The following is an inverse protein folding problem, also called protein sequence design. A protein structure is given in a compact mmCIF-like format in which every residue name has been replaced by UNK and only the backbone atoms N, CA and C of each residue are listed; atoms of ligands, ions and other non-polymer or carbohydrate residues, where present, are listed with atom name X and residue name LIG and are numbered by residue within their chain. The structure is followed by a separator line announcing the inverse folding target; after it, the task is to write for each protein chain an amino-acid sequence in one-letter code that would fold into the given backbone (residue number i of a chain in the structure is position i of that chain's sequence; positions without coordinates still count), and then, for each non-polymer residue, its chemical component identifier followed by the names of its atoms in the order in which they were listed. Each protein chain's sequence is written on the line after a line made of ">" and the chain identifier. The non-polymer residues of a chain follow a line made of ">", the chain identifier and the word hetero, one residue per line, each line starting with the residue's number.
data_IF_916087555219
#
_entry.id   IF_916087555219
#
_cell.length_a   1.000
_cell.length_b   1.000
_cell.length_c   1.000
_cell.angle_alpha   90.00
_cell.angle_beta   90.00
_cell.angle_gamma   90.00
#
_symmetry.space_group_name_H-M   'P 1'
#
loop_
_entity.id
_entity.type
_entity.pdbx_description
1 polymer ?
#
# COMPACT_ATOMS: atom_id res chain seq x y z
N UNK A 1 5.23 0.97 13.40
CA UNK A 1 6.57 1.61 14.06
C UNK A 1 7.89 0.45 13.54
N UNK A 2 7.43 -0.42 14.36
CA UNK A 2 8.31 -1.82 14.47
C UNK A 2 8.95 -2.29 12.97
N UNK A 3 8.03 -2.69 11.67
CA UNK A 3 8.06 -2.74 10.56
C UNK A 3 8.90 -1.77 9.40
N UNK A 4 8.89 -0.65 9.87
CA UNK A 4 9.43 0.45 9.49
C UNK A 4 11.26 0.78 9.95
N UNK A 5 11.19 0.57 11.22
CA UNK A 5 12.78 0.01 11.75
C UNK A 5 13.47 -1.15 11.63
N UNK A 6 12.29 -1.95 11.71
CA UNK A 6 12.73 -3.50 11.11
C UNK A 6 13.61 -3.23 9.47
N UNK A 7 12.70 -2.54 8.37
CA UNK A 7 13.17 -2.29 7.12
C UNK A 7 14.06 -1.90 7.01
N UNK A 8 14.25 -0.40 7.68
CA UNK A 8 15.23 0.51 7.83
C UNK A 8 16.68 0.18 8.34
N UNK A 9 16.72 -1.34 9.22
CA UNK A 9 17.79 -1.35 9.59
C UNK A 9 18.31 -2.30 8.66
N UNK A 10 17.54 -3.29 8.14
CA UNK A 10 18.14 -4.27 6.74
C UNK A 10 18.57 -3.37 5.82
N UNK A 11 17.95 -2.47 5.71
CA UNK A 11 18.27 -1.50 3.85
C UNK A 11 19.53 -0.97 4.53
N UNK A 12 19.39 -0.08 6.08
CA UNK A 12 21.08 0.39 6.40
C UNK A 12 22.39 -0.80 6.50
N UNK A 13 21.94 -2.02 6.63
CA UNK A 13 23.24 -3.10 6.64
C UNK A 13 23.29 -3.49 5.40
N UNK A 14 22.71 -3.49 4.12
CA UNK A 14 22.86 -3.53 2.69
C UNK A 14 24.04 -2.81 2.26
N UNK A 15 24.92 -3.20 1.68
CA UNK A 15 26.21 -2.59 0.81
C UNK A 15 25.10 -2.08 -0.81
N UNK A 16 25.79 -1.19 -0.58
CA UNK A 16 25.55 -0.43 -2.34
C UNK A 16 23.90 0.56 -2.33
N UNK A 17 23.91 0.57 -3.11
CA UNK A 17 22.19 1.54 -3.82
C UNK A 17 20.99 0.49 -3.36
N UNK A 18 19.79 0.65 -2.98
CA UNK A 18 18.81 0.56 -2.68
C UNK A 18 17.87 0.67 -3.82
N UNK A 19 17.07 -0.75 -4.08
CA UNK A 19 15.76 -0.60 -4.99
C UNK A 19 14.95 -0.93 -4.07
N UNK A 20 13.66 -0.29 -3.91
CA UNK A 20 12.62 -0.32 -2.69
C UNK A 20 11.34 -0.70 -3.85
N UNK A 21 10.93 -1.89 -3.45
CA UNK A 21 9.27 -2.09 -4.36
C UNK A 21 8.45 -2.48 -3.49
N UNK A 22 7.25 -1.99 -3.22
CA UNK A 22 6.35 -2.39 -1.82
C UNK A 22 4.97 -2.10 -3.01
N UNK A 23 4.21 -3.52 -2.20
CA UNK A 23 2.98 -3.21 -2.37
C UNK A 23 1.82 -3.68 -1.39
N UNK A 24 0.78 -2.38 -1.31
CA UNK A 24 -0.21 -2.65 -0.67
C UNK A 24 -0.29 -1.57 0.70
N UNK A 25 0.25 -1.93 1.42
CA UNK A 25 1.19 -1.45 3.02
C UNK A 25 2.60 -1.48 3.02
N UNK A 26 3.38 -2.30 1.86
CA UNK A 26 4.63 -2.43 2.07
C UNK A 26 4.74 -1.76 0.94
N UNK A 27 4.02 -1.09 0.31
CA UNK A 27 4.10 0.41 -0.40
C UNK A 27 4.13 1.76 0.61
N UNK A 28 3.26 1.92 1.55
CA UNK A 28 3.39 2.34 2.36
C UNK A 28 4.20 2.86 3.01
N UNK A 29 5.02 1.17 3.56
CA UNK A 29 6.28 1.37 4.39
C UNK A 29 7.75 1.49 3.58
N UNK A 30 7.62 1.18 1.99
CA UNK A 30 8.49 1.64 1.43
C UNK A 30 8.70 3.39 1.39
N UNK A 31 7.58 4.23 0.84
CA UNK A 31 7.59 4.90 1.01
C UNK A 31 8.10 6.08 2.10
N UNK A 32 8.32 5.61 3.13
CA UNK A 32 8.03 6.43 4.86
C UNK A 32 9.90 5.60 4.88
N UNK A 33 10.33 4.44 4.59
CA UNK A 33 11.41 3.97 4.11
C UNK A 33 12.27 4.82 3.56
N UNK A 34 11.82 5.49 2.13
CA UNK A 34 13.17 5.93 1.39
C UNK A 34 12.97 7.13 1.84
N UNK A 35 12.18 7.96 2.53
CA UNK A 35 12.10 9.73 3.17
C UNK A 35 13.21 9.40 4.14
N UNK A 36 13.33 8.68 4.97
CA UNK A 36 14.28 8.00 6.03
C UNK A 36 15.66 7.93 5.98
N UNK A 37 15.82 7.20 4.31
CA UNK A 37 16.88 6.88 4.01
C UNK A 37 17.52 7.55 3.00
N UNK A 38 16.56 8.39 2.46
CA UNK A 38 17.17 9.62 1.39
C UNK A 38 17.22 9.53 0.27
N UNK A 39 19.10 9.18 -0.25
CA UNK A 39 20.27 9.39 -1.20
C UNK A 39 20.27 7.80 -1.07
N UNK A 40 20.08 7.18 -0.23
CA UNK A 40 20.37 5.25 -0.31
C UNK A 40 19.88 4.61 -0.89
N UNK A 41 18.42 5.34 -1.40
CA UNK A 41 17.39 4.87 -1.86
C UNK A 41 17.76 5.17 -3.75
N UNK A 42 17.96 4.50 -4.50
CA UNK A 42 18.16 4.82 -5.76
C UNK A 42 16.97 5.36 -6.69
N UNK A 43 16.22 4.11 -6.08
CA UNK A 43 14.74 4.03 -6.41
C UNK A 43 13.71 3.60 -5.99
N UNK A 44 12.31 3.89 -6.62
CA UNK A 44 11.46 3.21 -5.73
C UNK A 44 9.72 3.10 -6.47
N UNK A 45 9.29 2.23 -6.50
CA UNK A 45 7.98 1.64 -6.90
C UNK A 45 7.09 1.55 -5.54
N UNK A 46 5.93 2.10 -5.95
CA UNK A 46 4.56 1.88 -4.85
C UNK A 46 3.65 1.14 -5.66
N UNK A 47 2.98 0.42 -5.90
CA UNK A 47 2.11 -0.58 -6.47
C UNK A 47 0.91 -0.59 -5.67
N UNK A 48 -0.20 0.34 -5.79
CA UNK A 48 -1.34 0.50 -4.69
C UNK A 48 -1.10 0.73 -3.49
N UNK A 49 -0.80 1.87 -2.99
CA UNK A 49 -0.18 2.65 -1.71
C UNK A 49 -1.25 2.90 -1.02
N UNK A 50 -1.37 2.28 0.11
CA UNK A 50 -2.57 3.04 0.84
C UNK A 50 -2.15 3.04 1.92
N UNK A 51 -1.71 4.75 1.52
CA UNK A 51 -1.03 6.03 2.40
C UNK A 51 -2.71 6.37 2.83
N UNK A 52 -3.62 5.97 3.49
CA UNK A 52 -4.77 6.57 3.43
C UNK A 52 -4.88 7.77 4.62
N UNK A 53 -4.00 7.91 5.27
CA UNK A 53 -3.93 9.13 6.13
C UNK A 53 -3.59 10.44 5.07
N UNK A 54 -3.18 10.56 3.80
CA UNK A 54 -3.57 11.57 3.47
C UNK A 54 -4.51 11.81 2.67
N UNK A 55 -5.51 10.98 2.68
CA UNK A 55 -6.67 11.59 2.54
C UNK A 55 -7.78 11.96 3.08
N UNK A 56 -7.21 11.64 4.76
CA UNK A 56 -7.96 12.57 5.76
C UNK A 56 -7.37 13.96 6.02
N UNK A 57 -5.94 14.09 5.88
CA UNK A 57 -5.26 15.33 6.14
C UNK A 57 -5.39 16.25 4.86
N UNK A 58 -5.89 15.77 3.57
CA UNK A 58 -6.33 16.77 2.50
C UNK A 58 -7.75 16.75 1.94
N UNK A 59 -8.60 16.38 3.17
CA UNK A 59 -9.92 15.99 3.14
C UNK A 59 -10.75 16.00 1.96
N UNK A 60 -10.41 14.57 1.64
CA UNK A 60 -10.29 14.07 0.14
C UNK A 60 -11.66 13.09 0.68
N UNK A 61 -13.10 13.12 -0.13
CA UNK A 61 -14.48 12.51 0.12
C UNK A 61 -14.45 11.09 0.01
N UNK A 62 -13.25 10.23 -0.90
CA UNK A 62 -12.57 9.04 -0.49
C UNK A 62 -12.46 8.38 1.15
N UNK A 63 -11.87 9.28 1.56
CA UNK A 63 -12.00 9.03 3.58
C UNK A 63 -13.16 8.33 3.87
N UNK A 64 -14.37 8.58 3.74
CA UNK A 64 -15.29 8.22 4.51
C UNK A 64 -15.37 6.40 4.05
N UNK A 65 -15.08 5.95 2.78
CA UNK A 65 -14.80 4.94 2.66
C UNK A 65 -13.75 3.69 3.54
N UNK A 66 -12.85 4.40 3.36
CA UNK A 66 -11.60 3.76 4.48
C UNK A 66 -11.86 4.00 5.65
N UNK A 67 -12.46 4.99 6.38
CA UNK A 67 -13.17 5.00 7.68
C UNK A 67 -14.50 3.75 7.93
N UNK A 68 -14.96 3.94 7.24
CA UNK A 68 -16.27 2.52 7.46
C UNK A 68 -15.81 1.39 7.46
N UNK A 69 -14.47 0.58 6.57
CA UNK A 69 -13.61 -0.25 6.49
C UNK A 69 -13.31 -0.39 7.42
N UNK A 70 -12.27 0.96 8.56
CA UNK A 70 -11.48 0.58 8.89
C UNK A 70 -12.35 0.81 10.38
N UNK A 71 -13.81 0.89 11.21
CA UNK A 71 -14.61 0.85 11.61
C UNK A 71 -14.82 -1.04 11.76
N UNK A 72 -15.51 -1.41 10.48
CA UNK A 72 -15.45 -2.71 10.27
C UNK A 72 -14.54 -3.68 10.69
N UNK A 73 -13.14 -3.16 10.43
CA UNK A 73 -12.12 -4.16 11.07
C UNK A 73 -11.50 -4.19 12.43
N UNK A 74 -11.57 -3.16 12.59
CA UNK A 74 -10.55 -2.71 14.03
C UNK A 74 -11.78 -3.07 14.98
N UNK A 75 -13.12 -2.88 14.73
CA UNK A 75 -14.43 -2.85 15.39
C UNK A 75 -14.34 -4.80 15.94
N UNK A 76 -14.35 -5.68 14.66
CA UNK A 76 -14.29 -6.93 14.76
C UNK A 76 -13.44 -7.24 15.61
N UNK A 77 -12.22 -7.00 15.36
CA UNK A 77 -10.97 -7.63 15.84
C UNK A 77 -11.09 -7.11 17.67
N UNK A 78 -11.75 -5.71 18.42
CA UNK A 78 -11.98 -5.49 19.48
C UNK A 78 -13.04 -5.93 20.34
N UNK A 79 -14.27 -6.60 19.53
CA UNK A 79 -14.64 -7.40 19.94
C UNK A 79 -15.09 -9.41 19.97
N UNK A 80 -13.31 -9.59 19.77
CA UNK A 80 -12.99 -10.94 19.29
C UNK A 80 -13.85 -11.81 18.08
N UNK A 81 -14.24 -10.98 17.14
CA UNK A 81 -15.15 -11.70 15.84
C UNK A 81 -13.84 -11.22 15.08
N UNK A 82 -12.74 -11.87 14.84
CA UNK A 82 -11.78 -11.83 13.71
C UNK A 82 -12.73 -12.57 12.40
N UNK A 83 -13.61 -13.11 12.36
CA UNK A 83 -14.56 -13.93 10.88
C UNK A 83 -14.96 -12.82 10.22
N UNK A 84 -15.80 -11.65 11.00
CA UNK A 84 -16.17 -10.79 10.49
C UNK A 84 -15.31 -9.65 10.55
N UNK A 85 -14.35 -9.30 11.01
CA UNK A 85 -13.30 -8.16 10.43
C UNK A 85 -12.51 -8.89 8.82
N UNK A 86 -12.03 -10.50 9.39
CA UNK A 86 -11.46 -11.15 7.77
C UNK A 86 -12.97 -10.88 6.73
N UNK A 87 -13.82 -10.69 7.41
CA UNK A 87 -14.59 -10.81 5.82
C UNK A 87 -14.84 -9.30 5.33
N UNK A 88 -14.79 -8.46 6.07
CA UNK A 88 -14.63 -7.19 6.00
C UNK A 88 -14.16 -6.74 4.84
N UNK A 89 -12.60 -6.79 5.27
CA UNK A 89 -11.62 -6.43 4.98
C UNK A 89 -11.17 -6.96 3.18
N UNK A 90 -11.54 -8.48 3.23
CA UNK A 90 -11.17 -9.09 2.13
C UNK A 90 -12.78 -9.00 1.36
N UNK A 91 -13.67 -8.52 1.73
CA UNK A 91 -14.92 -8.15 0.87
C UNK A 91 -14.15 -6.92 0.01
N UNK A 92 -14.29 -5.73 0.55
CA UNK A 92 -13.66 -5.13 0.20
C UNK A 92 -12.59 -5.31 -0.87
N UNK A 93 -11.73 -5.88 -0.59
CA UNK A 93 -10.23 -6.01 -2.07
C UNK A 93 -10.75 -6.85 -2.82
N UNK A 94 -11.11 -7.95 -2.59
CA UNK A 94 -11.44 -8.95 -3.67
C UNK A 94 -13.04 -9.08 -3.95
N UNK A 95 -13.97 -8.61 -3.21
CA UNK A 95 -15.46 -8.60 -3.57
C UNK A 95 -16.25 -9.72 -2.95
N UNK A 96 -17.19 -9.59 -2.47
CA UNK A 96 -18.11 -10.10 -1.63
C UNK A 96 -18.06 -11.65 -1.86
N UNK A 97 -18.22 -11.94 -3.37
CA UNK A 97 -18.61 -13.07 -3.70
C UNK A 97 -17.87 -14.26 -3.96
N UNK A 98 -16.87 -13.83 -4.16
CA UNK A 98 -14.90 -13.82 -4.16
C UNK A 98 -14.52 -14.75 -3.29
N UNK A 99 -14.94 -13.69 -1.83
CA UNK A 99 -14.80 -13.90 -0.38
C UNK A 99 -15.57 -14.74 -0.01
N UNK A 100 -17.05 -15.08 0.16
CA UNK A 100 -17.82 -15.82 0.18
C UNK A 100 -17.26 -17.16 -0.13
N UNK A 101 -17.44 -17.37 -1.73
CA UNK A 101 -17.09 -18.95 -2.57
C UNK A 101 -15.10 -19.26 -2.13
N UNK A 102 -14.48 -18.67 -1.60
CA UNK A 102 -13.31 -18.44 -1.04
C UNK A 102 -13.40 -20.23 -0.25
N UNK A 103 -12.25 -20.81 -0.39
CA UNK A 103 -11.71 -22.03 0.44
C UNK A 103 -12.00 -21.75 2.04
N UNK A 104 -12.09 -22.62 3.21
CA UNK A 104 -12.03 -22.62 4.00
C UNK A 104 -10.78 -22.40 4.37
N UNK A 105 -9.69 -23.31 4.12
CA UNK A 105 -8.46 -22.96 4.32
C UNK A 105 -8.01 -21.62 4.78
N UNK A 106 -8.36 -20.95 2.81
CA UNK A 106 -7.85 -19.49 3.20
C UNK A 106 -8.29 -18.58 3.53
N UNK A 107 -9.58 -18.54 4.08
CA UNK A 107 -10.59 -17.77 5.21
C UNK A 107 -9.94 -18.13 6.40
N UNK A 108 -8.92 -18.86 6.92
CA UNK A 108 -8.84 -19.16 8.05
C UNK A 108 -7.50 -18.93 8.11
N UNK A 109 -6.75 -18.79 7.33
CA UNK A 109 -5.41 -18.39 7.14
C UNK A 109 -5.59 -16.71 7.21
N UNK A 110 -6.09 -15.88 6.72
CA UNK A 110 -7.11 -14.46 7.03
C UNK A 110 -7.26 -14.64 8.13
N UNK A 111 -8.30 -15.12 8.59
CA UNK A 111 -8.55 -15.07 9.95
C UNK A 111 -7.90 -14.56 11.37
N UNK A 112 -6.58 -15.84 10.74
CA UNK A 112 -5.67 -15.70 11.61
C UNK A 112 -4.36 -14.40 11.65
N UNK A 113 -4.43 -14.39 10.56
CA UNK A 113 -3.44 -12.76 10.56
C UNK A 113 -4.54 -11.69 10.38
N UNK A 114 -5.83 -11.89 10.32
CA UNK A 114 -6.48 -10.50 10.69
C UNK A 114 -6.38 -9.18 12.16
N UNK A 115 -6.25 -9.58 13.12
CA UNK A 115 -5.35 -9.08 13.86
C UNK A 115 -3.82 -8.20 13.75
N UNK A 116 -3.27 -8.49 12.78
CA UNK A 116 -1.84 -8.21 12.41
C UNK A 116 -2.69 -7.02 11.39
N UNK A 117 -3.69 -7.26 10.42
CA UNK A 117 -3.55 -6.06 9.74
C UNK A 117 -4.63 -4.83 10.16
N UNK A 118 -5.20 -4.95 12.03
CA UNK A 118 -6.17 -4.20 12.14
C UNK A 118 -4.79 -3.24 12.75
N UNK A 119 -3.75 -3.75 13.08
CA UNK A 119 -2.72 -2.60 13.87
C UNK A 119 -2.40 -2.19 12.76
N UNK A 120 -1.31 -2.68 11.35
CA UNK A 120 -1.30 -2.13 10.30
C UNK A 120 -2.30 -0.94 9.42
N UNK A 121 -3.81 -0.98 9.87
CA UNK A 121 -5.00 -0.39 9.64
C UNK A 121 -3.95 0.86 9.95
N UNK A 122 -4.38 1.06 11.55
CA UNK A 122 -4.41 2.13 12.58
C UNK A 122 -2.93 2.90 12.23
N UNK A 123 -1.80 2.19 11.75
CA UNK A 123 -0.78 3.08 10.96
C UNK A 123 -1.06 3.72 9.90
N UNK A 124 -2.03 3.25 9.12
CA UNK A 124 -1.71 3.91 7.17
C UNK A 124 -2.95 4.62 7.61
N UNK A 125 -3.65 5.25 8.44
CA UNK A 125 -4.95 6.01 8.61
C UNK A 125 -4.81 7.18 9.50
N UNK A 126 -3.45 6.81 10.41
CA UNK A 126 -2.91 7.70 11.57
C UNK A 126 -1.41 8.36 11.36
N UNK A 127 -0.76 8.07 10.36
CA UNK A 127 0.68 8.61 10.22
C UNK A 127 0.88 9.91 10.32
N UNK A 128 1.22 11.08 10.69
CA UNK A 128 1.51 11.85 10.98
C UNK A 128 2.01 12.29 9.99
N UNK A 129 2.76 11.80 8.83
CA UNK A 129 3.81 12.39 7.67
C UNK A 129 2.72 13.22 6.88
N UNK A 130 3.03 13.84 6.06
CA UNK A 130 2.27 14.89 5.64
C UNK A 130 2.72 14.76 3.48
N UNK A 131 1.94 15.37 2.72
CA UNK A 131 2.15 15.50 1.28
C UNK A 131 3.17 16.35 1.35
N UNK A 132 3.78 17.61 2.16
CA UNK A 132 4.75 18.52 1.96
C UNK A 132 6.14 17.55 2.28
N UNK A 133 6.21 16.23 3.56
CA UNK A 133 7.25 15.44 3.94
C UNK A 133 7.38 15.14 2.83
N UNK A 134 6.44 14.36 2.14
CA UNK A 134 6.95 13.56 0.64
C UNK A 134 7.36 13.95 -0.37
N UNK A 135 6.97 15.48 -0.56
CA UNK A 135 7.80 15.97 -1.36
C UNK A 135 9.81 15.96 -1.15
N UNK A 136 9.87 15.89 -0.20
CA UNK A 136 11.13 15.72 -0.02
C UNK A 136 12.15 14.08 -0.38
N UNK A 137 10.66 13.25 -0.80
CA UNK A 137 11.59 12.02 -1.37
C UNK A 137 11.43 12.05 -3.02
N UNK A 138 13.02 12.91 -3.05
CA UNK A 138 13.39 13.16 -4.74
C UNK A 138 14.47 11.79 -5.52
N UNK A 139 13.77 10.76 -5.29
CA UNK A 139 14.34 9.76 -6.13
C UNK A 139 13.52 8.91 -7.32
N UNK A 140 13.72 8.43 -8.13
CA UNK A 140 12.66 8.54 -9.05
C UNK A 140 12.06 7.42 -8.68
N UNK A 141 10.68 7.66 -8.87
CA UNK A 141 9.73 6.90 -8.67
C UNK A 141 8.53 6.29 -9.29
N UNK A 142 8.26 5.21 -9.43
CA UNK A 142 7.00 4.50 -10.30
C UNK A 142 6.15 4.10 -9.62
N UNK A 143 4.73 4.60 -9.31
CA UNK A 143 3.57 4.90 -9.13
C UNK A 143 2.61 3.89 -9.98
N UNK A 144 2.66 2.75 -9.37
CA UNK A 144 1.11 2.14 -9.89
C UNK A 144 -0.04 1.47 -9.85
N UNK A 145 -0.87 1.75 -10.25
CA UNK A 145 -2.33 1.64 -10.04
C UNK A 145 -2.96 0.65 -11.26
N UNK A 146 -4.17 -0.21 -10.96
CA UNK A 146 -4.87 -0.28 -11.98
C UNK A 146 -5.79 -0.01 -11.95
N UNK A 147 -6.34 -0.29 -13.28
CA UNK A 147 -7.49 0.95 -14.12
C UNK A 147 -9.47 0.28 -12.79
N UNK A 148 -9.03 -0.90 -12.53
CA UNK A 148 -10.37 -1.10 -11.98
C UNK A 148 -10.14 -0.61 -10.14
N UNK A 149 -9.13 -0.29 -9.89
CA UNK A 149 -8.33 -0.07 -8.72
C UNK A 149 -9.80 0.71 -8.17
N UNK A 150 -10.32 0.76 -6.42
CA UNK A 150 -10.68 1.67 -5.47
C UNK A 150 -10.71 3.03 -5.40
N UNK A 151 -12.04 3.98 -5.43
CA UNK A 151 -10.96 5.06 -5.61
C UNK A 151 -10.37 5.57 -4.26
N UNK A 152 -10.41 5.00 -2.81
CA UNK A 152 -9.44 5.75 -2.21
C UNK A 152 -8.31 5.42 -2.46
N UNK A 153 -7.45 4.30 -3.04
CA UNK A 153 -6.59 3.95 -3.10
C UNK A 153 -5.89 4.61 -5.18
N UNK A 154 -6.77 4.95 -5.96
CA UNK A 154 -6.37 5.68 -7.05
C UNK A 154 -6.13 7.28 -6.36
N UNK A 155 -6.90 7.82 -5.63
CA UNK A 155 -6.70 9.28 -4.53
C UNK A 155 -5.88 9.21 -4.20
N UNK A 156 -4.76 8.28 -3.82
CA UNK A 156 -3.65 8.16 -2.68
C UNK A 156 -2.37 8.20 -4.43
N UNK A 157 -2.67 7.65 -5.14
CA UNK A 157 -2.02 7.70 -5.89
C UNK A 157 -1.42 8.95 -6.70
N UNK A 158 -2.50 9.43 -7.35
CA UNK A 158 -2.98 11.03 -7.49
C UNK A 158 -2.50 11.60 -6.72
N UNK A 159 -2.73 11.82 -5.02
CA UNK A 159 -1.98 12.72 -4.31
C UNK A 159 -0.19 12.13 -4.14
N UNK A 160 0.18 11.12 -4.32
CA UNK A 160 1.64 11.17 -4.56
C UNK A 160 1.82 11.12 -5.51
N UNK A 161 1.30 10.95 -6.74
CA UNK A 161 1.74 11.37 -8.31
C UNK A 161 2.31 13.08 -8.19
N UNK A 162 1.06 14.02 -8.02
CA UNK A 162 1.73 15.47 -8.01
C UNK A 162 2.72 15.84 -6.60
N UNK A 163 2.71 14.87 -5.54
CA UNK A 163 3.45 15.60 -4.32
C UNK A 163 4.91 14.96 -4.49
N UNK A 164 5.21 13.74 -5.15
CA UNK A 164 7.09 13.39 -5.72
C UNK A 164 7.41 13.83 -6.49
N UNK A 165 8.53 15.01 -6.55
CA UNK A 165 9.10 15.48 -7.31
C UNK A 165 9.36 14.78 -8.90
N UNK A 166 9.89 13.58 -8.68
CA UNK A 166 10.15 12.76 -9.77
C UNK A 166 9.69 11.24 -9.71
N UNK A 167 7.76 11.76 -9.56
CA UNK A 167 7.16 10.18 -9.98
C UNK A 167 6.81 10.32 -11.37
N UNK A 168 6.78 8.96 -11.70
CA UNK A 168 5.86 8.65 -13.21
C UNK A 168 4.32 7.87 -12.67
N UNK A 169 3.47 8.09 -13.32
CA UNK A 169 1.70 7.01 -12.97
C UNK A 169 2.17 6.10 -13.83
N UNK A 170 2.14 5.32 -13.52
CA UNK A 170 1.44 3.95 -14.50
C UNK A 170 0.08 3.54 -14.18
N UNK A 171 -0.78 2.75 -15.23
CA UNK A 171 -2.42 2.45 -14.96
C UNK A 171 -1.98 0.79 -15.74
N UNK A 172 -2.37 0.18 -15.04
CA UNK A 172 -2.47 -1.63 -15.44
C UNK A 172 -3.83 -1.65 -15.70
N UNK A 173 -3.87 -2.17 -17.22
CA UNK A 173 -5.26 -2.22 -17.81
C UNK A 173 -5.89 -3.44 -17.32
N UNK A 174 -7.30 -3.00 -16.47
CA UNK A 174 -8.04 -4.44 -16.15
C UNK A 174 -7.70 -5.07 -14.98
N UNK A 175 -6.83 -4.52 -14.34
CA UNK A 175 -6.08 -4.74 -12.49
C UNK A 175 -7.06 -3.90 -11.90
N UNK A 176 -6.70 -4.57 -10.44
CA UNK A 176 -6.98 -3.85 -9.11
C UNK A 176 -6.14 -3.68 -7.76
N UNK A 177 -6.50 -4.02 -6.87
CA UNK A 177 -5.73 -3.88 -5.92
C UNK A 177 -4.75 -5.28 -5.74
N UNK A 178 -5.15 -6.41 -6.43
CA UNK A 178 -4.65 -7.78 -5.79
C UNK A 178 -4.14 -7.91 -7.35
N UNK A 179 -3.49 -6.75 -8.22
CA UNK A 179 -2.69 -6.89 -9.36
C UNK A 179 -1.25 -7.28 -9.38
N UNK A 180 -0.52 -8.01 -8.45
CA UNK A 180 0.77 -8.69 -7.86
C UNK A 180 0.04 -10.10 -8.16
N UNK A 181 -0.88 -10.70 -8.08
CA UNK A 181 -1.52 -11.89 -8.68
C UNK A 181 -2.67 -11.81 -9.64
N UNK A 182 -2.71 -11.03 -9.98
CA UNK A 182 -3.66 -11.43 -11.36
C UNK A 182 -3.26 -10.73 -12.10
N UNK A 183 -2.01 -9.92 -12.59
CA UNK A 183 -1.52 -9.42 -13.87
C UNK A 183 -0.07 -9.37 -13.80
N UNK A 184 0.49 -10.61 -13.21
CA UNK A 184 1.96 -10.57 -12.20
C UNK A 184 3.19 -10.18 -13.94
N UNK A 185 2.64 -10.86 -14.98
CA UNK A 185 3.23 -10.74 -16.07
C UNK A 185 3.82 -8.76 -16.47
N UNK A 186 2.62 -8.51 -16.95
CA UNK A 186 2.73 -6.80 -17.12
C UNK A 186 2.89 -6.14 -15.69
N UNK A 187 2.78 -6.41 -14.66
CA UNK A 187 3.33 -5.95 -13.16
C UNK A 187 5.09 -5.86 -13.14
N UNK A 188 5.33 -7.16 -13.19
CA UNK A 188 6.97 -7.63 -13.60
C UNK A 188 7.35 -6.61 -14.21
N UNK A 189 7.27 -6.15 -15.81
CA UNK A 189 7.38 -5.65 -17.18
C UNK A 189 7.66 -4.47 -16.29
N UNK A 190 6.63 -3.08 -16.01
CA UNK A 190 6.97 -2.12 -15.35
C UNK A 190 7.63 -2.24 -14.47
N UNK A 191 7.81 -3.00 -13.20
CA UNK A 191 8.76 -2.83 -12.51
C UNK A 191 10.11 -2.82 -12.84
N UNK A 192 10.50 -4.47 -13.92
CA UNK A 192 11.74 -4.25 -14.25
C UNK A 192 12.12 -3.24 -15.71
N UNK A 193 11.70 -2.28 -16.08
CA UNK A 193 11.67 -1.63 -16.98
C UNK A 193 12.24 0.03 -16.06
N UNK A 194 11.70 -0.11 -14.99
CA UNK A 194 11.70 0.97 -14.01
C UNK A 194 13.25 1.00 -13.42
N UNK A 195 13.48 -0.47 -12.91
CA UNK A 195 14.88 -0.69 -12.40
C UNK A 195 15.70 -0.88 -13.46
N UNK A 196 15.81 -1.12 -14.77
CA UNK A 196 16.99 -0.68 -15.87
C UNK A 196 17.10 0.42 -16.18
N UNK A 197 16.01 1.47 -16.00
CA UNK A 197 16.25 2.74 -16.31
C UNK A 197 17.26 3.91 -15.05
N UNK A 198 17.43 3.22 -14.04
CA UNK A 198 18.17 3.75 -12.95
C UNK A 198 19.56 2.72 -12.76
N UNK A 199 20.15 1.91 -13.70
CA UNK A 199 21.36 1.28 -13.62
C UNK A 199 22.24 2.35 -13.98
#
# INVERSE_FOLDING_TARGET
>A
EADLDVLTAIAKKSRGALHLVGHSYGAALALETTRRLGNRVKSLTLVEPVSFHLLRQERRPEWGEVEQLGKAVLGGVANGDDRAAAAAFMSYWLGRWRWRLSPERFKSAIVATIPKVALEFGIIVDAPTTLKDYASVTVPTLLIKGSKTRAPTRAVVDLLGEALPNAKVATLKGAGHMSPFTHPAELNRLILDHLAAQR
#
